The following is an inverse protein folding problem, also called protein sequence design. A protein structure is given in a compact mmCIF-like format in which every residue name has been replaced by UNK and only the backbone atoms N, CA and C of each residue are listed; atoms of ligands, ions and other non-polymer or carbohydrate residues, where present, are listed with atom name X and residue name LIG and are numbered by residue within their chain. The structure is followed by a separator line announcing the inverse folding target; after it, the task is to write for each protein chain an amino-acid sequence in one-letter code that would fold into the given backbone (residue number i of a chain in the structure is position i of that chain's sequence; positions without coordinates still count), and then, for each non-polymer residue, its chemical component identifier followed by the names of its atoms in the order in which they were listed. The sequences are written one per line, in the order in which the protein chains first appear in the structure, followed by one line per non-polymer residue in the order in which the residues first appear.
data_IF_995875695821
#
_entry.id   IF_995875695821
#
_cell.length_a   1.000
_cell.length_b   1.000
_cell.length_c   1.000
_cell.angle_alpha   90.00
_cell.angle_beta   90.00
_cell.angle_gamma   90.00
#
_symmetry.space_group_name_H-M   'P 1'
#
loop_
_entity.id
_entity.type
_entity.pdbx_description
1 polymer ?
#
# COMPACT_ATOMS: atom_id res chain seq x y z
N UNK A 1 13.85 5.34 15.29
CA UNK A 1 14.83 4.55 14.35
C UNK A 1 14.51 3.46 13.90
N UNK A 2 14.14 3.30 12.37
CA UNK A 2 14.08 2.36 11.51
C UNK A 2 15.10 1.73 11.78
N UNK A 3 14.88 0.36 12.57
CA UNK A 3 16.12 -0.59 13.06
C UNK A 3 16.07 -1.54 11.60
N UNK A 4 17.68 -1.41 11.08
CA UNK A 4 17.47 -2.32 9.50
C UNK A 4 17.01 -3.72 9.25
N UNK A 5 17.08 -3.98 10.38
CA UNK A 5 16.12 -5.67 10.45
C UNK A 5 14.15 -5.35 10.42
N UNK A 6 14.19 -4.40 10.32
CA UNK A 6 12.20 -4.44 10.48
C UNK A 6 11.79 -4.04 9.22
N UNK A 7 12.85 -4.38 7.77
CA UNK A 7 12.50 -3.96 6.34
C UNK A 7 12.53 -5.73 5.96
N UNK A 8 11.28 -6.13 6.47
CA UNK A 8 11.67 -7.90 6.13
C UNK A 8 10.91 -8.31 4.54
N UNK A 9 10.17 -7.63 4.06
CA UNK A 9 9.07 -7.89 3.17
C UNK A 9 9.81 -7.04 1.65
N UNK A 10 9.59 -7.70 0.21
CA UNK A 10 9.95 -7.30 -1.00
C UNK A 10 8.86 -6.89 -1.46
N UNK A 11 8.73 -5.27 -1.70
CA UNK A 11 7.17 -5.01 -2.33
C UNK A 11 7.85 -4.10 -3.56
N UNK A 12 6.46 -4.38 -4.61
CA UNK A 12 6.59 -3.55 -5.85
C UNK A 12 5.56 -2.21 -5.42
N UNK A 13 5.52 -1.15 -6.17
CA UNK A 13 4.96 -0.27 -5.63
C UNK A 13 4.53 0.04 -7.60
N UNK A 14 3.22 0.28 -8.10
CA UNK A 14 2.88 0.59 -9.14
C UNK A 14 2.19 1.38 -9.65
N UNK A 15 2.00 2.57 -10.49
CA UNK A 15 1.24 3.45 -11.35
C UNK A 15 0.95 3.00 -12.01
N UNK A 16 -0.38 4.12 -12.26
CA UNK A 16 -1.19 3.63 -13.50
C UNK A 16 -0.27 4.68 -14.49
N UNK A 17 0.08 4.24 -15.99
CA UNK A 17 0.58 4.88 -17.22
C UNK A 17 -0.81 4.53 -18.15
N UNK A 18 -0.73 5.86 -18.76
CA UNK A 18 -1.61 5.64 -20.41
C UNK A 18 -0.99 5.30 -21.75
N UNK A 19 -1.37 4.23 -22.45
CA UNK A 19 -0.01 4.08 -23.91
C UNK A 19 -1.25 3.88 -24.97
N UNK A 20 -1.16 4.37 -26.05
CA UNK A 20 -2.05 4.14 -27.12
C UNK A 20 -1.88 3.10 -27.91
N UNK A 21 -2.55 2.57 -27.95
CA UNK A 21 -2.74 1.28 -28.91
C UNK A 21 -2.54 1.62 -30.29
N UNK A 22 -2.43 0.55 -31.44
CA UNK A 22 -2.95 0.56 -32.82
C UNK A 22 -3.52 1.30 -33.45
N UNK A 23 -5.20 1.10 -32.39
CA UNK A 23 -6.05 1.98 -33.27
C UNK A 23 -5.99 3.09 -32.76
N UNK A 24 -5.30 4.05 -31.79
CA UNK A 24 -5.73 5.06 -31.59
C UNK A 24 -6.02 5.51 -30.21
N UNK A 25 -6.48 4.04 -29.36
CA UNK A 25 -7.51 4.03 -27.98
C UNK A 25 -6.63 4.31 -27.41
N UNK A 26 -7.11 5.51 -25.79
CA UNK A 26 -5.59 5.15 -24.72
C UNK A 26 -6.09 4.12 -24.03
N UNK A 27 -5.24 3.12 -23.46
CA UNK A 27 -5.11 2.11 -23.04
C UNK A 27 -4.32 2.86 -21.24
N UNK A 28 -5.19 1.97 -20.23
CA UNK A 28 -4.50 2.33 -18.84
C UNK A 28 -3.85 1.22 -18.35
N UNK A 29 -2.87 1.06 -17.97
CA UNK A 29 -1.94 0.11 -17.48
C UNK A 29 -1.25 0.36 -16.35
N UNK A 30 -0.91 -0.77 -15.41
CA UNK A 30 -0.44 -0.30 -14.30
C UNK A 30 1.46 -0.79 -14.77
N UNK A 31 2.04 0.16 -14.41
CA UNK A 31 3.69 -0.13 -14.86
C UNK A 31 4.28 -0.16 -13.20
N UNK A 32 4.95 -0.70 -13.25
CA UNK A 32 6.67 -1.06 -12.17
C UNK A 32 6.79 0.15 -11.89
N UNK A 33 6.90 1.09 -11.17
CA UNK A 33 7.11 2.28 -10.49
C UNK A 33 8.79 2.20 -9.87
N UNK A 34 9.14 1.29 -8.90
CA UNK A 34 9.78 1.21 -7.79
C UNK A 34 9.54 -0.13 -7.56
N UNK A 35 10.88 -0.80 -6.57
CA UNK A 35 10.90 -2.00 -5.73
C UNK A 35 11.46 -1.65 -4.60
N UNK A 36 10.93 -1.89 -3.18
CA UNK A 36 11.75 -2.00 -2.35
C UNK A 36 11.66 -2.92 -1.10
N UNK A 37 12.03 -2.20 -0.18
CA UNK A 37 11.72 -3.18 1.07
C UNK A 37 10.98 -2.62 2.29
N UNK A 38 9.80 -3.49 2.90
CA UNK A 38 9.14 -2.79 3.24
C UNK A 38 8.88 -3.80 4.82
N UNK A 39 8.39 -3.45 5.92
CA UNK A 39 7.64 -3.84 6.80
C UNK A 39 6.25 -3.86 6.88
N UNK A 40 5.66 -5.08 6.78
CA UNK A 40 4.11 -5.08 6.41
C UNK A 40 3.31 -5.87 8.03
N UNK A 41 2.58 -4.46 8.38
CA UNK A 41 2.00 -4.85 9.63
C UNK A 41 0.54 -5.30 9.32
N UNK A 42 0.10 -6.31 9.90
CA UNK A 42 -1.60 -6.84 9.55
C UNK A 42 -2.25 -5.60 10.70
N UNK A 43 -3.25 -4.48 10.20
CA UNK A 43 -4.27 -4.37 10.93
C UNK A 43 -4.95 -5.05 12.27
N UNK A 44 -4.64 -5.32 13.19
CA UNK A 44 -5.09 -6.12 13.68
C UNK A 44 -6.35 -5.33 14.49
N UNK A 45 -7.66 -5.33 13.84
CA UNK A 45 -9.25 -4.91 14.41
C UNK A 45 -8.80 -5.50 16.09
N UNK A 46 -8.42 -4.58 16.73
CA UNK A 46 -7.99 -5.44 18.36
C UNK A 46 -9.51 -5.10 18.87
N UNK A 47 -10.42 -5.99 19.14
CA UNK A 47 -11.54 -5.87 19.78
C UNK A 47 -11.68 -5.35 21.08
N UNK A 48 -11.73 -4.19 20.97
CA UNK A 48 -12.37 -3.42 21.92
C UNK A 48 -14.29 -3.44 21.97
N UNK A 49 -14.76 -4.32 22.87
CA UNK A 49 -15.57 -3.80 23.18
C UNK A 49 -16.33 -2.95 22.28
N UNK A 50 -17.10 -2.68 21.39
CA UNK A 50 -18.99 -2.51 20.99
C UNK A 50 -19.11 -2.23 19.62
N UNK A 51 -19.09 -3.45 19.05
CA UNK A 51 -19.48 -3.82 17.93
C UNK A 51 -20.30 -4.97 17.47
N UNK A 52 -20.88 -5.64 17.68
CA UNK A 52 -21.98 -6.72 17.30
C UNK A 52 -22.70 -6.02 16.75
N UNK A 53 -22.49 -5.20 15.92
CA UNK A 53 -23.68 -4.66 14.57
C UNK A 53 -23.72 -5.85 13.68
N UNK A 54 -24.82 -6.59 13.55
CA UNK A 54 -25.28 -7.09 12.18
C UNK A 54 -24.79 -6.80 11.05
N UNK A 55 -24.13 -8.02 10.15
CA UNK A 55 -24.61 -8.14 8.92
C UNK A 55 -23.99 -7.72 7.66
N UNK A 56 -22.58 -7.14 8.04
CA UNK A 56 -21.55 -7.59 6.59
C UNK A 56 -20.26 -7.47 6.91
N UNK A 57 -19.66 -8.49 7.60
CA UNK A 57 -18.12 -8.97 7.50
C UNK A 57 -17.84 -9.00 6.13
N UNK A 58 -17.40 -7.99 5.22
CA UNK A 58 -16.80 -8.25 4.09
C UNK A 58 -15.88 -7.09 4.32
N UNK A 59 -14.80 -7.06 5.36
CA UNK A 59 -13.62 -6.42 5.67
C UNK A 59 -13.11 -6.34 4.75
N UNK A 60 -11.95 -6.02 3.69
CA UNK A 60 -11.31 -6.33 3.29
C UNK A 60 -9.99 -5.61 4.15
N UNK A 61 -9.04 -7.12 3.89
CA UNK A 61 -8.14 -7.14 4.96
C UNK A 61 -7.07 -5.61 4.70
N UNK A 62 -7.35 -4.85 5.69
CA UNK A 62 -6.16 -3.98 5.31
C UNK A 62 -4.69 -4.12 6.02
N UNK A 63 -4.08 -3.32 5.84
CA UNK A 63 -2.26 -3.65 5.95
C UNK A 63 -1.75 -2.19 6.50
N UNK A 64 -1.02 -2.42 6.80
CA UNK A 64 -0.01 -1.20 7.58
C UNK A 64 1.69 -1.72 6.69
N UNK A 65 1.79 -0.38 5.59
CA UNK A 65 3.33 -1.14 4.83
C UNK A 65 3.82 0.28 4.99
N UNK A 66 4.70 0.14 6.34
CA UNK A 66 6.09 0.97 6.75
C UNK A 66 7.63 0.46 5.25
N UNK A 67 7.69 1.96 5.07
CA UNK A 67 8.53 1.69 4.23
C UNK A 67 9.77 2.88 4.38
N UNK A 68 10.87 3.26 4.10
CA UNK A 68 11.91 3.56 4.28
C UNK A 68 11.33 5.29 3.84
N UNK A 69 11.63 6.33 4.95
CA UNK A 69 11.26 7.66 4.34
C UNK A 69 11.13 8.18 2.92
N UNK A 70 10.46 8.49 2.27
CA UNK A 70 9.97 8.49 0.73
C UNK A 70 8.75 9.27 0.72
N UNK A 71 9.11 10.31 -0.46
CA UNK A 71 7.81 11.11 -0.78
C UNK A 71 7.02 11.30 -2.27
N UNK A 72 8.11 10.13 -2.79
CA UNK A 72 7.64 9.68 -4.18
C UNK A 72 6.24 8.77 -4.51
N UNK A 73 5.70 8.44 -3.19
CA UNK A 73 4.42 7.43 -3.82
C UNK A 73 3.35 8.48 -3.01
N UNK A 74 2.34 8.15 -3.34
CA UNK A 74 1.00 8.73 -3.95
C UNK A 74 0.07 7.62 -3.33
N UNK A 75 -1.28 8.12 -3.52
CA UNK A 75 -2.82 7.13 -3.03
C UNK A 75 -3.31 6.96 -4.74
N UNK A 76 -2.87 7.52 -5.19
CA UNK A 76 -3.07 6.88 -6.87
C UNK A 76 -2.11 6.46 -7.37
N UNK A 77 -1.11 5.24 -6.19
CA UNK A 77 -0.25 4.05 -6.58
C UNK A 77 -0.89 3.07 -6.20
N UNK A 78 -0.48 1.62 -6.53
CA UNK A 78 -1.05 0.61 -5.92
C UNK A 78 0.65 -0.10 -5.37
N UNK A 79 0.40 -1.26 -3.95
CA UNK A 79 1.50 -1.86 -3.36
C UNK A 79 1.33 -3.34 -4.21
N UNK A 80 2.25 -4.04 -4.88
CA UNK A 80 2.16 -5.36 -4.98
C UNK A 80 3.01 -6.46 -3.88
N UNK A 81 2.09 -7.58 -3.59
CA UNK A 81 3.17 -8.07 -2.51
C UNK A 81 2.34 -9.59 -2.38
N UNK A 82 3.28 -10.54 -2.91
CA UNK A 82 3.34 -12.05 -2.79
C UNK A 82 1.78 -12.80 -4.15
N UNK A 83 1.65 -11.70 -5.19
CA UNK A 83 0.50 -11.90 -5.76
C UNK A 83 -0.36 -11.36 -5.60
N UNK A 84 -0.84 -10.78 -4.31
CA UNK A 84 -1.69 -9.46 -4.30
C UNK A 84 -1.89 -8.32 -4.02
N UNK A 85 -3.00 -7.48 -4.77
CA UNK A 85 -2.74 -6.20 -5.02
C UNK A 85 -3.36 -5.29 -3.93
N UNK A 86 -2.52 -4.11 -3.12
CA UNK A 86 -3.53 -3.51 -2.18
C UNK A 86 -3.24 -1.96 -2.74
N UNK A 87 -4.19 -1.37 -2.37
CA UNK A 87 -4.92 -0.09 -3.20
C UNK A 87 -3.94 0.80 -1.73
N UNK A 88 -3.41 2.03 -2.01
CA UNK A 88 -2.95 2.98 -1.40
C UNK A 88 -4.40 3.40 -0.57
N UNK A 89 -4.66 3.80 0.74
CA UNK A 89 -5.71 4.61 1.40
C UNK A 89 -4.83 6.02 1.53
N UNK A 90 -3.90 5.53 2.48
CA UNK A 90 -3.29 7.27 3.09
C UNK A 90 -2.02 7.02 2.89
N UNK A 91 -0.98 8.20 2.61
CA UNK A 91 0.45 8.23 2.77
C UNK A 91 0.89 8.95 3.90
N UNK A 92 1.65 8.71 5.09
CA UNK A 92 1.84 9.46 5.96
C UNK A 92 3.64 9.24 6.11
N UNK A 93 4.11 10.18 5.44
CA UNK A 93 5.44 10.20 5.57
C UNK A 93 5.47 11.52 7.00
N UNK A 94 7.03 10.46 7.93
CA UNK A 94 7.10 11.03 9.12
C UNK A 94 7.76 12.50 8.76
N UNK A 95 7.02 13.44 8.79
CA UNK A 95 7.54 14.78 8.45
C UNK A 95 8.80 15.41 9.27
N UNK A 96 8.74 15.14 10.63
CA UNK A 96 9.70 15.61 11.85
C UNK A 96 10.84 14.54 12.00
N UNK A 97 11.30 14.05 11.84
CA UNK A 97 12.64 13.09 11.85
C UNK A 97 12.40 11.94 10.45
N UNK A 98 12.12 12.09 9.44
CA UNK A 98 12.33 11.92 7.79
C UNK A 98 12.53 10.63 7.91
N UNK A 99 12.06 9.18 8.93
CA UNK A 99 12.98 8.12 8.89
C UNK A 99 11.97 7.21 8.62
N UNK A 100 10.63 7.22 8.23
CA UNK A 100 10.00 6.55 7.37
C UNK A 100 8.78 7.34 6.66
N UNK A 101 8.16 6.34 5.87
CA UNK A 101 6.80 6.57 5.20
C UNK A 101 5.73 5.54 5.56
N UNK A 102 4.88 5.63 6.54
CA UNK A 102 3.51 4.82 6.34
C UNK A 102 2.36 4.68 5.34
N UNK A 103 2.12 3.62 5.00
CA UNK A 103 0.83 3.58 4.07
C UNK A 103 0.02 2.62 4.59
N UNK A 104 -1.23 2.94 4.59
CA UNK A 104 -2.22 2.36 4.88
C UNK A 104 -3.17 1.82 3.10
N UNK A 105 -3.24 0.39 3.41
CA UNK A 105 -3.75 -0.34 1.91
C UNK A 105 -4.39 -1.07 2.73
N UNK A 106 -5.71 -1.24 1.72
CA UNK A 106 -6.98 -2.25 1.17
C UNK A 106 -6.50 -3.09 0.40
N UNK A 107 -6.55 -4.65 0.36
CA UNK A 107 -6.46 -5.49 -0.47
C UNK A 107 -7.77 -4.87 -1.77
N UNK A 108 -7.56 -5.38 -2.57
CA UNK A 108 -8.08 -4.97 -4.05
C UNK A 108 -8.06 -6.66 -4.70
N UNK A 109 -9.97 -7.09 -4.61
CA UNK A 109 -9.83 -8.66 -5.34
C UNK A 109 -9.42 -8.96 -6.85
#
# INVERSE_FOLDING_TARGET
MLHAGNLTCRIEIRHQTESEDAAGATVRNWAVFFRLWASIHHVRQTGGVESIQAGKLSESPHITVRVRFTERINHSMRVHYRGAVYNILTVQPDYLKREYTELLCEKTE
#
